data_IF_657474286394
#
_entry.id   IF_657474286394
#
_cell.length_a   1.000
_cell.length_b   1.000
_cell.length_c   1.000
_cell.angle_alpha   90.00
_cell.angle_beta   90.00
_cell.angle_gamma   90.00
#
_symmetry.space_group_name_H-M   'P 1'
#
loop_
_entity.id
_entity.type
_entity.pdbx_description
1 polymer ?
#
# COMPACT_ATOMS: atom_id res chain seq x y z
N UNK A 1 -1.46 -5.83 18.01
CA UNK A 1 -1.93 -5.55 16.90
C UNK A 1 -2.56 -7.16 16.00
N UNK A 2 -1.60 -8.39 15.51
CA UNK A 2 -1.98 -9.29 15.21
C UNK A 2 -1.85 -10.42 16.77
N UNK A 3 -2.62 -11.21 16.48
CA UNK A 3 -2.36 -12.07 17.63
C UNK A 3 -1.83 -13.70 17.59
N UNK A 4 -0.53 -14.14 18.06
CA UNK A 4 0.25 -14.55 17.93
C UNK A 4 -0.20 -16.31 17.42
N UNK A 5 -1.20 -16.08 17.72
CA UNK A 5 -2.23 -17.33 17.92
C UNK A 5 -2.81 -17.70 16.62
N UNK A 6 -3.27 -16.91 15.55
CA UNK A 6 -3.43 -17.14 14.51
C UNK A 6 -2.20 -16.75 13.30
N UNK A 7 -2.62 -17.91 13.06
CA UNK A 7 -1.23 -18.36 11.63
C UNK A 7 -1.39 -17.69 10.38
N UNK A 8 -2.46 -17.32 10.29
CA UNK A 8 -3.31 -16.57 9.25
C UNK A 8 -2.95 -15.03 8.64
N UNK A 9 -2.20 -14.12 10.31
CA UNK A 9 -2.20 -12.98 10.13
C UNK A 9 -0.28 -12.70 10.86
N UNK A 10 -0.53 -13.66 11.81
CA UNK A 10 0.89 -13.35 12.58
C UNK A 10 1.86 -13.39 11.97
N UNK A 11 1.95 -14.06 10.65
CA UNK A 11 3.01 -14.58 9.67
C UNK A 11 3.59 -13.50 8.54
N UNK A 12 2.53 -12.31 8.28
CA UNK A 12 2.44 -12.07 7.01
C UNK A 12 3.30 -10.41 7.98
N UNK A 13 3.31 -9.86 9.03
CA UNK A 13 3.21 -8.68 9.55
C UNK A 13 4.39 -8.83 10.04
N UNK A 14 5.53 -7.56 9.55
CA UNK A 14 6.59 -7.33 10.54
C UNK A 14 6.25 -5.67 11.21
N UNK A 15 7.11 -5.14 11.65
CA UNK A 15 7.34 -3.99 12.21
C UNK A 15 7.86 -3.01 11.46
N UNK A 16 7.65 -1.57 11.20
CA UNK A 16 8.77 -0.95 11.02
C UNK A 16 8.38 0.93 11.01
N UNK A 17 9.04 1.55 10.85
CA UNK A 17 8.63 2.84 10.78
C UNK A 17 9.36 3.52 9.01
N UNK A 18 8.16 4.80 8.91
CA UNK A 18 8.87 5.71 7.75
C UNK A 18 8.29 6.92 7.79
N UNK A 19 9.41 7.88 7.56
CA UNK A 19 9.49 9.06 7.25
C UNK A 19 9.81 10.04 6.15
N UNK A 20 9.00 11.11 5.67
CA UNK A 20 8.93 11.82 4.17
C UNK A 20 8.95 13.42 4.58
N UNK A 21 9.97 13.79 4.48
CA UNK A 21 9.30 15.57 4.04
C UNK A 21 8.96 16.18 2.41
N UNK A 22 7.41 16.47 2.68
CA UNK A 22 6.65 17.25 1.84
C UNK A 22 7.12 18.22 1.88
N UNK A 23 7.11 18.97 0.59
CA UNK A 23 7.34 20.70 0.59
C UNK A 23 6.37 21.11 -0.66
N UNK A 24 6.14 22.10 -1.09
CA UNK A 24 5.29 22.91 -2.05
C UNK A 24 6.15 22.26 -3.19
N UNK A 25 5.87 22.24 -4.24
CA UNK A 25 5.93 21.94 -5.99
C UNK A 25 4.97 21.34 -6.90
N UNK A 26 5.43 20.82 -8.12
CA UNK A 26 4.65 20.47 -9.24
C UNK A 26 4.45 19.02 -9.08
N UNK A 27 5.44 18.09 -8.36
CA UNK A 27 5.90 16.78 -9.13
C UNK A 27 4.65 15.84 -8.89
N UNK A 28 3.47 15.99 -7.94
CA UNK A 28 2.45 15.33 -7.88
C UNK A 28 1.35 15.44 -9.31
N UNK A 29 2.03 14.36 -10.34
CA UNK A 29 1.15 14.67 -11.25
C UNK A 29 -0.22 14.46 -11.41
N UNK A 30 -1.05 13.03 -10.15
CA UNK A 30 -2.20 13.07 -10.67
C UNK A 30 -2.57 12.22 -9.31
N UNK A 31 -3.57 12.12 -8.76
CA UNK A 31 -3.93 11.12 -7.64
C UNK A 31 -4.66 10.74 -7.48
N UNK A 32 -5.14 9.47 -7.04
CA UNK A 32 -6.70 9.32 -6.68
C UNK A 32 -6.97 7.85 -5.49
N UNK A 33 -7.80 8.31 -4.70
CA UNK A 33 -8.24 7.90 -3.49
C UNK A 33 -9.17 7.29 -3.53
N UNK A 34 -9.65 5.98 -3.27
CA UNK A 34 -10.99 4.92 -3.31
C UNK A 34 -11.37 4.39 -2.23
N UNK A 35 -12.45 4.48 -1.76
CA UNK A 35 -13.48 3.89 -0.55
C UNK A 35 -14.69 3.29 -0.97
N UNK A 36 -14.22 1.78 -0.39
CA UNK A 36 -15.45 0.65 -1.06
C UNK A 36 -15.78 -0.09 0.80
N UNK A 37 -17.43 0.32 0.77
CA UNK A 37 -18.08 -0.01 2.17
C UNK A 37 -17.33 -2.31 2.04
N UNK A 38 -16.72 -2.31 2.40
CA UNK A 38 -16.19 -3.52 2.44
C UNK A 38 -15.90 -3.78 4.19
N UNK A 39 -16.42 -3.23 5.10
CA UNK A 39 -15.85 -3.56 6.37
C UNK A 39 -15.67 -4.66 6.98
N UNK A 40 -16.21 -5.72 6.11
CA UNK A 40 -16.06 -7.50 6.91
C UNK A 40 -14.97 -7.74 6.12
N UNK A 41 -13.87 -7.38 5.93
CA UNK A 41 -13.07 -8.20 4.84
C UNK A 41 -11.89 -8.21 5.33
N UNK A 42 -11.17 -6.54 5.98
CA UNK A 42 -10.54 -6.34 6.86
C UNK A 42 -10.27 -4.96 7.89
N UNK A 43 -10.25 -5.74 9.01
CA UNK A 43 -10.99 -4.77 10.42
C UNK A 43 -10.03 -5.01 11.40
N UNK A 44 -10.34 -4.01 12.42
CA UNK A 44 -9.97 -3.91 13.53
C UNK A 44 -11.67 -3.68 14.36
N UNK A 45 -11.93 -4.86 15.27
CA UNK A 45 -12.52 -4.39 16.26
C UNK A 45 -12.24 -3.34 17.50
N UNK A 46 -12.52 -2.33 17.30
CA UNK A 46 -11.68 -1.41 18.45
C UNK A 46 -12.93 -1.58 20.06
N UNK A 47 -12.69 -2.15 21.22
CA UNK A 47 -13.40 -1.76 21.97
C UNK A 47 -13.00 -0.34 22.67
N UNK A 48 -14.32 -0.01 22.59
CA UNK A 48 -14.14 1.48 23.60
C UNK A 48 -13.90 1.35 24.72
N UNK A 49 -12.82 2.41 25.46
CA UNK A 49 -12.88 2.07 27.16
C UNK A 49 -14.14 2.55 27.65
N UNK A 50 -14.31 2.12 28.80
CA UNK A 50 -16.03 3.04 29.24
C UNK A 50 -15.50 4.65 29.23
N UNK A 51 -16.60 5.32 28.60
CA UNK A 51 -16.80 7.07 29.12
C UNK A 51 -18.24 6.96 29.99
N UNK A 52 -17.96 8.73 29.99
CA UNK A 52 -19.84 8.65 31.22
C UNK A 52 -20.34 8.47 30.65
N UNK A 53 -20.71 7.98 29.07
CA UNK A 53 -21.94 7.92 28.01
C UNK A 53 -21.73 6.51 27.44
N UNK A 54 -20.51 5.33 27.85
CA UNK A 54 -20.39 4.63 27.24
C UNK A 54 -19.86 3.50 28.67
N UNK A 55 -21.12 2.22 29.27
CA UNK A 55 -20.96 1.42 30.50
C UNK A 55 -20.40 0.30 29.94
N UNK A 56 -19.58 0.24 28.59
CA UNK A 56 -18.98 -1.46 28.03
C UNK A 56 -17.27 -1.24 28.18
N UNK A 57 -16.51 -1.87 29.00
CA UNK A 57 -14.95 -2.17 28.72
C UNK A 57 -15.23 -2.83 27.16
N UNK A 58 -14.00 -2.38 26.46
CA UNK A 58 -14.05 -2.82 25.31
C UNK A 58 -12.73 -3.22 25.10
N UNK A 59 -12.23 -4.45 25.16
CA UNK A 59 -10.87 -4.92 24.73
C UNK A 59 -10.52 -5.28 23.24
N UNK A 60 -9.60 -4.88 22.86
CA UNK A 60 -9.09 -4.93 21.87
C UNK A 60 -9.40 -6.37 21.13
N UNK A 61 -9.77 -6.49 20.04
CA UNK A 61 -9.90 -8.26 19.23
C UNK A 61 -8.93 -7.86 18.33
N UNK A 62 -8.08 -8.45 17.81
CA UNK A 62 -6.60 -8.56 17.02
C UNK A 62 -7.43 -8.40 15.35
N UNK A 63 -6.86 -8.40 14.75
CA UNK A 63 -6.84 -7.83 13.22
C UNK A 63 -7.44 -8.93 12.34
N UNK A 64 -8.61 -8.63 11.89
CA UNK A 64 -9.51 -9.93 11.44
C UNK A 64 -8.86 -9.36 9.50
N UNK A 65 -9.00 -10.90 9.14
CA UNK A 65 -8.49 -10.52 7.47
C UNK A 65 -9.18 -11.67 6.89
N UNK A 66 -10.23 -11.51 5.69
CA UNK A 66 -10.43 -12.22 4.83
C UNK A 66 -9.32 -12.41 3.81
N UNK A 67 -8.76 -13.39 3.95
CA UNK A 67 -7.06 -13.22 2.89
C UNK A 67 -7.70 -13.38 1.88
N UNK A 68 -8.58 -14.39 1.20
CA UNK A 68 -9.07 -14.63 0.16
C UNK A 68 -9.63 -12.99 -0.83
N UNK A 69 -10.31 -12.60 -0.01
CA UNK A 69 -10.80 -11.60 -0.49
C UNK A 69 -10.14 -9.75 -0.33
N UNK A 70 -9.42 -9.68 0.42
CA UNK A 70 -8.31 -8.95 0.50
C UNK A 70 -7.14 -8.94 -0.37
N UNK A 71 -7.14 -10.52 -1.20
CA UNK A 71 -6.45 -10.11 -2.37
C UNK A 71 -6.78 -10.26 -3.25
N UNK A 72 -8.26 -10.44 -3.53
CA UNK A 72 -8.99 -10.46 -5.19
C UNK A 72 -9.09 -8.39 -4.80
N UNK A 73 -9.70 -8.01 -4.03
CA UNK A 73 -9.91 -6.48 -3.57
C UNK A 73 -8.77 -5.69 -4.07
N UNK A 74 -7.51 -6.18 -3.76
CA UNK A 74 -6.16 -5.67 -3.46
C UNK A 74 -5.83 -5.93 -4.71
N UNK A 75 -6.13 -6.55 -5.52
CA UNK A 75 -5.32 -6.42 -7.06
C UNK A 75 -6.39 -5.73 -7.89
N UNK A 76 -7.53 -6.15 -8.26
CA UNK A 76 -8.71 -5.33 -8.90
C UNK A 76 -8.38 -3.94 -8.46
N UNK A 77 -8.37 -3.48 -7.34
CA UNK A 77 -9.07 -2.12 -7.07
C UNK A 77 -7.38 -1.41 -7.51
N UNK A 78 -6.40 -1.65 -7.33
CA UNK A 78 -5.00 -1.11 -7.26
C UNK A 78 -4.69 -1.14 -8.70
N UNK A 79 -5.11 -2.04 -9.52
CA UNK A 79 -5.11 -2.19 -10.86
C UNK A 79 -5.53 -1.35 -11.50
N UNK A 80 -7.23 -0.57 -10.95
CA UNK A 80 -8.18 0.21 -11.60
C UNK A 80 -7.36 1.28 -11.08
N UNK A 81 -7.13 1.62 -10.19
CA UNK A 81 -6.56 3.57 -9.45
C UNK A 81 -4.98 3.39 -10.31
N UNK A 82 -4.08 2.00 -10.70
CA UNK A 82 -3.06 2.64 -11.40
C UNK A 82 -3.20 3.11 -12.88
N UNK A 83 -4.50 2.44 -13.27
CA UNK A 83 -4.28 2.71 -14.65
C UNK A 83 -5.30 4.36 -14.89
N UNK A 84 -6.06 4.63 -13.97
CA UNK A 84 -6.73 5.77 -14.19
C UNK A 84 -5.71 7.06 -13.73
N UNK A 85 -4.53 6.87 -12.68
CA UNK A 85 -4.28 7.86 -12.19
C UNK A 85 -2.94 7.93 -13.93
N UNK A 86 -2.49 6.66 -14.23
CA UNK A 86 -1.52 7.15 -15.74
C UNK A 86 -2.31 8.13 -16.73
N UNK A 87 -3.35 7.73 -17.09
CA UNK A 87 -4.48 7.83 -17.71
C UNK A 87 -4.81 9.89 -17.22
N UNK A 88 -5.02 10.44 -16.54
CA UNK A 88 -5.31 11.43 -15.72
C UNK A 88 -3.76 12.20 -15.79
N UNK A 89 -2.56 11.53 -15.81
CA UNK A 89 -1.18 12.28 -16.00
C UNK A 89 -0.87 12.44 -17.13
N UNK A 90 -1.81 11.85 -18.33
CA UNK A 90 -1.29 11.64 -20.01
C UNK A 90 -0.49 10.47 -20.21
N UNK A 91 0.36 10.20 -19.25
CA UNK A 91 1.13 8.71 -19.41
C UNK A 91 1.07 7.07 -19.12
N UNK A 92 2.06 6.48 -20.23
CA UNK A 92 1.90 5.46 -20.49
C UNK A 92 2.53 4.48 -19.30
N UNK A 93 2.38 3.14 -19.07
CA UNK A 93 2.84 2.09 -18.26
C UNK A 93 4.20 2.06 -18.36
N UNK A 94 5.25 2.46 -20.05
CA UNK A 94 6.25 2.09 -20.04
C UNK A 94 7.17 3.52 -19.41
N UNK A 95 6.28 4.83 -19.29
CA UNK A 95 7.00 5.69 -19.06
C UNK A 95 7.60 5.99 -17.38
N UNK A 96 7.09 4.64 -16.73
CA UNK A 96 7.12 4.99 -15.46
C UNK A 96 8.45 4.34 -15.18
N UNK A 97 8.89 4.38 -14.47
CA UNK A 97 10.64 4.11 -13.90
C UNK A 97 10.14 3.21 -12.39
N UNK A 98 9.25 3.04 -11.76
CA UNK A 98 8.72 1.85 -10.75
C UNK A 98 7.72 2.54 -10.39
N UNK A 99 7.22 1.03 -10.04
CA UNK A 99 5.98 0.85 -9.42
C UNK A 99 5.82 0.34 -8.11
N UNK A 100 5.82 1.50 -6.89
CA UNK A 100 6.31 1.35 -6.05
C UNK A 100 4.89 1.10 -5.15
N UNK A 101 4.51 -0.35 -4.70
CA UNK A 101 3.64 -0.99 -4.96
C UNK A 101 3.08 -1.21 -3.04
N UNK A 102 2.58 -0.99 -2.35
CA UNK A 102 2.29 -1.71 -0.88
C UNK A 102 3.02 -2.68 -0.86
N UNK A 103 3.86 -3.30 0.40
CA UNK A 103 4.45 -4.33 0.55
C UNK A 103 3.39 -5.47 1.44
N UNK A 104 2.24 -5.78 1.24
CA UNK A 104 1.14 -6.51 1.83
C UNK A 104 1.95 -7.61 1.53
N UNK A 105 2.28 -8.72 0.45
CA UNK A 105 2.44 -9.75 0.06
C UNK A 105 2.83 -10.01 -1.51
N UNK A 106 3.90 -10.56 -1.47
CA UNK A 106 4.70 -11.05 -2.70
C UNK A 106 3.67 -11.38 -3.79
N UNK A 107 2.69 -11.95 -3.79
CA UNK A 107 1.83 -12.67 -4.83
C UNK A 107 1.40 -11.51 -5.59
N UNK A 108 0.54 -10.63 -4.20
CA UNK A 108 -0.39 -9.37 -4.93
C UNK A 108 0.40 -8.71 -5.45
N UNK A 109 2.02 -8.45 -5.21
CA UNK A 109 2.69 -7.28 -5.98
C UNK A 109 2.70 -8.37 -7.74
N UNK A 110 3.24 -9.75 -7.31
CA UNK A 110 3.23 -10.00 -8.56
C UNK A 110 1.88 -9.85 -9.70
N UNK A 111 1.01 -10.13 -9.12
CA UNK A 111 -0.50 -10.16 -9.72
C UNK A 111 -0.79 -8.72 -9.80
N UNK A 112 -0.84 -7.96 -9.59
CA UNK A 112 -0.45 -6.07 -10.13
C UNK A 112 0.62 -6.42 -11.20
N UNK A 113 1.70 -6.82 -11.32
CA UNK A 113 2.77 -6.79 -11.83
C UNK A 113 2.17 -6.89 -13.36
N UNK A 114 1.74 -8.15 -13.62
CA UNK A 114 1.20 -9.29 -14.57
C UNK A 114 -0.01 -8.45 -14.84
N UNK A 115 -0.93 -7.98 -14.40
CA UNK A 115 -1.81 -6.98 -15.25
C UNK A 115 -1.41 -5.90 -15.63
N UNK A 116 -0.69 -4.89 -15.43
CA UNK A 116 0.01 -4.09 -16.00
C UNK A 116 1.21 -4.18 -17.09
N UNK A 117 1.51 -5.27 -17.64
CA UNK A 117 2.77 -6.06 -18.17
C UNK A 117 3.54 -5.62 -18.26
N UNK A 118 4.27 -5.00 -17.20
CA UNK A 118 5.65 -4.66 -17.37
C UNK A 118 6.67 -5.42 -16.22
N UNK A 119 7.93 -5.16 -16.50
CA UNK A 119 9.11 -6.28 -16.42
C UNK A 119 9.48 -6.08 -14.82
N UNK A 120 9.61 -7.13 -14.06
CA UNK A 120 9.74 -7.13 -12.64
C UNK A 120 10.43 -6.49 -11.84
N UNK A 121 11.86 -5.50 -13.10
CA UNK A 121 12.72 -5.11 -12.41
C UNK A 121 12.14 -3.62 -11.99
N UNK A 122 11.03 -3.30 -12.53
CA UNK A 122 9.90 -2.11 -12.44
C UNK A 122 9.19 -2.18 -11.46
N UNK A 123 8.99 -3.14 -10.57
CA UNK A 123 8.25 -3.57 -9.61
C UNK A 123 9.16 -4.17 -8.11
N UNK A 124 9.64 -3.15 -7.70
CA UNK A 124 10.51 -2.98 -6.46
C UNK A 124 10.21 -3.93 -5.38
N UNK A 125 10.76 -4.82 -4.63
CA UNK A 125 9.93 -5.08 -3.66
C UNK A 125 10.77 -5.58 -2.57
N UNK A 126 10.60 -5.34 -1.16
CA UNK A 126 11.17 -6.10 -0.09
C UNK A 126 10.83 -6.79 1.13
N UNK A 127 8.92 -6.86 0.84
CA UNK A 127 8.52 -7.60 1.40
C UNK A 127 8.98 -9.21 2.15
N UNK A 128 9.78 -9.72 1.24
CA UNK A 128 10.51 -10.75 1.77
C UNK A 128 11.45 -10.61 3.30
N UNK A 129 11.90 -9.72 3.24
CA UNK A 129 12.92 -9.05 3.98
C UNK A 129 11.88 -8.97 5.49
N UNK A 130 11.09 -7.84 5.04
CA UNK A 130 10.38 -6.64 6.15
C UNK A 130 9.08 -7.59 6.66
N UNK A 131 8.48 -8.12 6.14
CA UNK A 131 6.81 -8.67 5.88
C UNK A 131 5.80 -7.28 5.43
N UNK A 132 4.65 -7.20 6.01
CA UNK A 132 3.97 -6.49 5.82
C UNK A 132 4.00 -5.22 6.75
N UNK A 133 4.77 -4.52 7.11
CA UNK A 133 4.95 -3.32 7.90
C UNK A 133 3.91 -2.17 7.82
N UNK A 134 3.00 -2.64 6.87
CA UNK A 134 1.30 -1.54 6.97
C UNK A 134 2.51 -0.12 6.05
N UNK A 135 1.87 0.74 6.50
CA UNK A 135 2.14 2.23 6.03
C UNK A 135 3.71 2.78 6.05
N UNK A 136 4.58 2.03 6.68
CA UNK A 136 5.84 2.10 6.64
C UNK A 136 6.39 1.37 5.32
N UNK A 137 5.14 0.99 4.89
CA UNK A 137 6.20 -0.41 3.79
C UNK A 137 6.55 0.79 2.89
N UNK A 138 5.81 1.37 2.18
CA UNK A 138 5.85 2.39 0.79
C UNK A 138 7.42 3.08 1.36
N UNK A 139 7.50 3.97 2.20
CA UNK A 139 8.40 5.31 2.33
C UNK A 139 9.78 4.40 3.17
N UNK A 140 9.95 2.51 3.50
CA UNK A 140 10.60 1.94 3.66
C UNK A 140 11.70 1.54 1.94
N UNK A 141 10.72 0.81 1.45
CA UNK A 141 11.08 0.81 -0.20
C UNK A 141 11.59 2.00 -1.05
N UNK A 142 11.11 3.03 -0.76
CA UNK A 142 11.48 4.40 -1.61
C UNK A 142 12.78 4.59 -0.99
N UNK A 143 12.89 4.80 0.35
CA UNK A 143 13.93 4.94 1.00
C UNK A 143 15.55 3.77 0.60
N UNK A 144 14.75 2.94 0.31
CA UNK A 144 16.18 1.92 -0.38
C UNK A 144 16.63 2.34 -1.81
N UNK A 145 15.34 2.50 -2.10
CA UNK A 145 15.37 3.04 -3.81
C UNK A 145 16.50 4.40 -4.09
N UNK A 146 16.38 5.47 -2.84
CA UNK A 146 16.59 6.44 -2.98
C UNK A 146 18.71 6.43 -2.68
N UNK A 147 18.18 6.10 -1.78
CA UNK A 147 19.71 5.27 -0.93
C UNK A 147 20.55 4.68 -1.81
N UNK A 148 19.84 3.90 -2.38
CA UNK A 148 20.81 2.67 -3.96
C UNK A 148 20.74 3.48 -4.91
N UNK A 149 20.54 4.60 -5.16
CA UNK A 149 21.02 5.91 -6.05
C UNK A 149 20.16 5.07 -7.38
N UNK A 150 18.95 4.48 -7.05
CA UNK A 150 18.14 3.82 -8.38
C UNK A 150 16.97 4.96 -8.70
N UNK A 151 17.26 6.17 -8.08
CA UNK A 151 16.17 6.96 -8.17
C UNK A 151 17.06 8.53 -8.94
N UNK A 152 16.67 8.78 -9.84
CA UNK A 152 17.17 10.54 -10.77
C UNK A 152 15.65 11.34 -10.45
N UNK A 153 16.63 12.49 -10.55
CA UNK A 153 15.51 13.45 -10.75
C UNK A 153 15.04 13.07 -12.01
N UNK A 154 13.44 13.73 -12.20
CA UNK A 154 12.96 13.38 -13.42
C UNK A 154 12.34 12.35 -13.90
N UNK A 155 12.60 10.97 -12.55
CA UNK A 155 12.09 9.72 -12.72
C UNK A 155 10.42 9.54 -12.10
N UNK A 156 9.84 8.93 -13.10
CA UNK A 156 8.03 9.14 -12.85
C UNK A 156 7.98 7.84 -11.99
N UNK A 157 7.75 7.73 -11.10
CA UNK A 157 7.16 6.90 -10.42
C UNK A 157 5.42 6.84 -9.94
N UNK A 158 4.90 5.85 -9.79
CA UNK A 158 3.29 5.12 -9.54
C UNK A 158 3.63 4.48 -8.00
N UNK A 159 2.86 5.50 -6.88
CA UNK A 159 2.43 4.67 -5.81
C UNK A 159 1.44 4.31 -5.77
N UNK A 160 0.95 2.93 -5.09
CA UNK A 160 0.10 2.42 -4.92
C UNK A 160 0.16 1.64 -3.71
N UNK A 161 -1.27 2.02 -2.78
CA UNK A 161 -1.41 1.13 -1.69
C UNK A 161 -3.07 0.98 -1.64
N UNK A 162 -3.21 -0.04 -0.97
CA UNK A 162 -4.44 -0.44 0.02
C UNK A 162 -4.95 -0.88 1.55
N UNK A 163 -5.72 -0.72 2.21
CA UNK A 163 -6.13 -1.40 3.30
C UNK A 163 -7.82 -1.41 3.58
N UNK A 164 -7.33 -1.27 4.79
CA UNK A 164 -9.12 -1.21 5.40
C UNK A 164 -10.36 -0.55 5.06
N UNK A 165 -11.03 -0.57 4.88
CA UNK A 165 -12.61 0.05 4.19
C UNK A 165 -13.32 -0.65 3.78
N UNK A 166 -12.97 -1.08 2.11
CA UNK A 166 -11.56 -1.57 1.88
C UNK A 166 -11.60 0.07 0.82
N UNK A 167 -9.98 0.22 1.44
CA UNK A 167 -9.35 1.89 0.57
C UNK A 167 -8.35 1.70 -0.01
N UNK A 168 -8.29 2.23 -1.35
CA UNK A 168 -7.19 2.16 -2.34
C UNK A 168 -6.96 3.75 -2.40
N UNK A 169 -5.48 3.72 -2.86
CA UNK A 169 -4.70 4.73 -3.51
C UNK A 169 -3.71 4.49 -4.72
N UNK A 170 -3.62 5.44 -5.16
CA UNK A 170 -2.62 5.52 -6.51
C UNK A 170 -2.47 6.83 -6.61
N UNK A 171 -1.15 7.56 -6.85
CA UNK A 171 -0.38 8.71 -7.77
C UNK A 171 0.48 8.49 -8.43
N UNK A 172 0.47 8.99 -9.51
CA UNK A 172 2.02 9.72 -9.93
C UNK A 172 2.85 10.75 -9.59
N UNK A 173 3.95 10.76 -9.25
CA UNK A 173 5.38 11.58 -8.84
C UNK A 173 6.23 11.70 -10.33
N UNK A 174 6.70 12.42 -10.12
CA UNK A 174 7.96 13.41 -10.42
C UNK A 174 8.77 13.22 -9.53
N UNK A 175 10.12 12.02 -9.26
CA UNK A 175 11.32 12.72 -8.38
C UNK A 175 11.86 13.56 -8.52
N UNK A 176 11.97 14.73 -7.53
CA UNK A 176 12.24 15.97 -7.65
C UNK A 176 13.40 16.29 -6.85
N UNK A 177 14.54 14.79 -6.49
CA UNK A 177 15.47 14.96 -5.86
C UNK A 177 17.00 14.31 -6.73
#
# INVERSE_FOLDING_TARGET
MVSWQNRSTCVLFGDGVGAAVVTDGDELKSMRLTTSSLTDVLYYQRKLEPTPYIDKEENFEPLVMKGREVFKHAVTNSCRDIRKVLAEAGLKAEEIKYFVLHQANKRIIDSIRNFLGVDEERVPHNVERYGNISSAALPALLDELNRGGKLQKGDKLVFSAFGAGFTTGACVIEWAK
#
